data_IF_643948113076
#
_entry.id   IF_643948113076
#
_cell.length_a   1.000
_cell.length_b   1.000
_cell.length_c   1.000
_cell.angle_alpha   90.00
_cell.angle_beta   90.00
_cell.angle_gamma   90.00
#
_symmetry.space_group_name_H-M   'P 1'
#
loop_
_entity.id
_entity.type
_entity.pdbx_description
1 polymer ?
#
# COMPACT_ATOMS: atom_id res chain seq x y z
N UNK A 1 -4.85 -10.75 10.10
CA UNK A 1 -4.76 -9.96 11.21
C UNK A 1 -5.55 -8.73 11.11
N UNK A 2 -5.52 -7.93 12.17
CA UNK A 2 -5.87 -6.48 11.96
C UNK A 2 -5.22 -5.99 11.20
N UNK A 3 -5.88 -4.73 10.42
CA UNK A 3 -5.49 -4.06 9.35
C UNK A 3 -4.12 -2.96 9.82
N UNK A 4 -3.16 -2.76 9.32
CA UNK A 4 -2.71 -1.27 10.08
C UNK A 4 -3.47 0.41 10.15
N UNK A 5 -2.93 1.10 10.89
CA UNK A 5 -3.83 2.51 10.74
C UNK A 5 -2.56 3.08 10.20
N UNK A 6 -2.92 3.83 9.37
CA UNK A 6 -1.78 4.72 8.79
C UNK A 6 -1.88 6.22 9.72
N UNK A 7 -2.92 6.45 10.15
CA UNK A 7 -2.81 7.59 11.01
C UNK A 7 -2.45 7.45 12.82
N UNK A 8 -1.75 6.07 13.02
CA UNK A 8 -0.99 5.38 14.18
C UNK A 8 -0.09 6.22 14.19
N UNK A 9 0.20 6.96 15.93
CA UNK A 9 1.37 7.74 16.11
C UNK A 9 2.50 6.88 15.69
N UNK A 10 2.60 5.81 16.56
CA UNK A 10 3.47 4.69 16.08
C UNK A 10 4.11 4.43 15.25
N UNK A 11 2.88 3.98 14.32
CA UNK A 11 3.03 3.52 12.84
C UNK A 11 3.53 5.05 11.74
N UNK A 12 3.51 6.04 12.25
CA UNK A 12 3.97 7.39 11.72
C UNK A 12 5.06 7.74 12.23
N UNK A 13 5.99 7.06 13.44
CA UNK A 13 7.11 6.81 14.10
C UNK A 13 8.56 6.18 13.30
N UNK A 14 7.82 4.60 13.53
CA UNK A 14 8.38 3.78 12.90
C UNK A 14 7.26 2.61 11.90
N UNK A 15 7.54 2.86 10.42
CA UNK A 15 6.08 1.91 9.61
C UNK A 15 6.97 0.45 9.82
N UNK A 16 8.39 0.77 9.27
CA UNK A 16 9.10 -0.54 8.90
C UNK A 16 8.57 -1.99 9.53
N UNK A 17 8.60 -1.79 10.87
CA UNK A 17 8.52 -2.83 11.63
C UNK A 17 6.66 -3.90 11.03
N UNK A 18 6.26 -2.86 11.12
CA UNK A 18 4.60 -3.31 10.58
C UNK A 18 4.72 -4.13 9.61
N UNK A 19 5.19 -3.45 8.52
CA UNK A 19 5.52 -4.16 6.79
C UNK A 19 6.42 -5.05 6.80
N UNK A 20 7.12 -5.42 7.68
CA UNK A 20 7.97 -6.55 7.82
C UNK A 20 7.20 -7.75 8.09
N UNK A 21 6.43 -7.47 8.80
CA UNK A 21 5.61 -8.71 9.70
C UNK A 21 4.24 -8.69 8.19
N UNK A 22 3.57 -7.74 7.91
CA UNK A 22 2.92 -7.88 6.87
C UNK A 22 3.35 -8.69 5.67
N UNK A 23 4.78 -8.61 5.35
CA UNK A 23 5.28 -9.13 3.70
C UNK A 23 5.65 -10.59 4.25
N UNK A 24 5.82 -11.16 5.44
CA UNK A 24 5.72 -12.42 6.03
C UNK A 24 4.25 -13.09 5.71
N UNK A 25 3.46 -12.15 5.80
CA UNK A 25 1.90 -12.99 5.64
C UNK A 25 1.64 -13.00 4.11
N UNK A 26 1.95 -11.91 3.35
CA UNK A 26 1.68 -11.94 2.17
C UNK A 26 1.82 -10.18 1.04
N UNK A 27 2.12 -10.81 -0.28
CA UNK A 27 2.28 -9.23 -0.63
C UNK A 27 1.12 -8.15 -1.43
N UNK A 28 -0.05 -8.41 -0.81
CA UNK A 28 -1.06 -7.72 -0.94
C UNK A 28 -2.30 -8.65 0.25
N UNK A 29 -3.07 -7.05 0.69
CA UNK A 29 -3.85 -7.42 2.23
C UNK A 29 -4.78 -6.09 1.58
N UNK A 30 -6.22 -6.93 1.83
CA UNK A 30 -7.22 -6.18 1.85
C UNK A 30 -7.33 -5.12 3.25
N UNK A 31 -7.73 -3.65 3.05
CA UNK A 31 -7.70 -2.86 4.28
C UNK A 31 -9.00 -1.96 4.00
N UNK A 32 -9.60 -2.29 5.27
CA UNK A 32 -11.14 -1.89 4.94
C UNK A 32 -11.14 -0.50 5.19
N UNK A 33 -10.25 0.14 6.17
CA UNK A 33 -10.37 1.83 6.10
C UNK A 33 -9.57 2.59 5.20
N UNK A 34 -9.07 1.90 4.20
CA UNK A 34 -8.55 2.77 2.95
C UNK A 34 -9.24 2.12 2.01
N UNK A 35 -10.58 1.54 2.05
CA UNK A 35 -11.07 1.22 0.64
C UNK A 35 -10.37 0.28 -0.35
N UNK A 36 -9.52 -0.09 0.04
CA UNK A 36 -8.98 -0.20 -1.56
C UNK A 36 -7.62 -1.82 -1.02
N UNK A 37 -7.62 -2.99 -1.95
CA UNK A 37 -6.19 -3.88 -1.23
C UNK A 37 -5.15 -3.08 -1.33
N UNK A 38 -3.99 -3.19 -0.17
CA UNK A 38 -2.90 -3.03 0.13
C UNK A 38 -2.19 -3.51 -0.73
N UNK A 39 -0.50 -3.05 -1.54
CA UNK A 39 0.29 -3.97 -1.63
C UNK A 39 1.38 -3.57 -1.11
N UNK A 40 2.52 -4.35 -0.23
CA UNK A 40 3.33 -4.39 0.69
C UNK A 40 4.59 -4.75 0.84
N UNK A 41 5.00 -5.71 -0.90
CA UNK A 41 5.97 -6.12 -1.18
C UNK A 41 6.30 -5.16 -2.45
N UNK A 42 8.05 -4.63 -2.61
CA UNK A 42 8.47 -4.30 -4.25
C UNK A 42 7.97 -4.92 -5.27
N UNK A 43 7.75 -6.04 -5.41
CA UNK A 43 7.51 -6.99 -6.44
C UNK A 43 5.57 -6.59 -6.56
N UNK A 44 4.55 -6.76 -5.82
CA UNK A 44 3.51 -6.46 -6.11
C UNK A 44 3.59 -4.84 -5.99
N UNK A 45 3.64 -4.13 -5.41
CA UNK A 45 3.96 -2.77 -6.04
C UNK A 45 4.30 -2.26 -7.16
N UNK A 46 5.09 -2.91 -7.96
CA UNK A 46 5.60 -3.15 -8.80
C UNK A 46 5.05 -3.79 -9.77
N UNK A 47 4.20 -4.00 -9.84
CA UNK A 47 2.97 -5.10 -11.10
C UNK A 47 1.48 -4.12 -10.44
N UNK A 48 1.16 -3.60 -9.58
CA UNK A 48 0.24 -2.82 -9.48
C UNK A 48 0.33 -1.42 -10.39
N UNK A 49 1.86 -0.69 -10.04
CA UNK A 49 1.92 0.39 -10.55
C UNK A 49 2.40 0.40 -12.24
N UNK A 50 2.46 -0.81 -12.77
CA UNK A 50 2.86 -1.20 -14.37
C UNK A 50 1.20 -2.00 -14.89
N UNK A 51 0.45 -2.95 -14.09
CA UNK A 51 -0.43 -3.17 -14.91
C UNK A 51 -1.63 -2.40 -15.63
N UNK A 52 -1.74 -2.95 -16.81
CA UNK A 52 -1.95 -1.71 -18.09
C UNK A 52 -4.06 -1.83 -17.77
N UNK A 53 -4.26 -3.13 -16.96
CA UNK A 53 -5.34 -3.52 -16.70
C UNK A 53 -6.11 -2.90 -15.25
N UNK A 54 -5.62 -2.64 -14.81
CA UNK A 54 -5.63 -1.35 -13.42
C UNK A 54 -5.95 -0.33 -13.56
N UNK A 55 -5.94 0.10 -15.26
CA UNK A 55 -6.28 1.54 -16.02
C UNK A 55 -4.72 3.02 -15.85
N UNK A 56 -5.51 3.33 -16.06
CA UNK A 56 -4.11 4.81 -16.31
C UNK A 56 -5.19 6.23 -15.21
N UNK A 57 -4.21 5.52 -14.04
CA UNK A 57 -4.57 6.95 -12.99
C UNK A 57 -3.87 7.65 -12.96
N UNK A 58 -2.53 7.53 -13.68
CA UNK A 58 -1.59 8.86 -13.50
C UNK A 58 -1.87 10.19 -14.44
N UNK A 59 -2.37 11.16 -14.42
CA UNK A 59 -2.13 12.24 -15.09
C UNK A 59 -1.16 13.65 -14.77
N UNK A 60 -0.30 14.19 -15.64
CA UNK A 60 0.55 15.00 -15.53
C UNK A 60 0.07 15.63 -14.56
N UNK A 61 0.44 16.20 -13.38
CA UNK A 61 0.67 17.87 -12.35
C UNK A 61 0.38 19.04 -13.22
N UNK A 62 -0.85 19.69 -13.31
CA UNK A 62 -0.90 20.97 -13.96
C UNK A 62 0.22 21.99 -13.02
N UNK A 63 0.82 23.02 -13.74
CA UNK A 63 1.37 24.09 -12.59
C UNK A 63 0.15 25.09 -12.04
N UNK A 64 0.21 25.66 -11.12
CA UNK A 64 -0.73 26.34 -10.29
C UNK A 64 -0.84 27.81 -10.89
#
# INVERSE_FOLDING_TARGET
MPPFDPSDVGFLDDPYPVFAVLRAFGPVHEHPALGAPVAVTHAACSAVLRGRDLGRIWVDAEPA
#
